data_IF_454335476136
#
_entry.id   IF_454335476136
#
_cell.length_a   1.000
_cell.length_b   1.000
_cell.length_c   1.000
_cell.angle_alpha   90.00
_cell.angle_beta   90.00
_cell.angle_gamma   90.00
#
_symmetry.space_group_name_H-M   'P 1'
#
loop_
_entity.id
_entity.type
_entity.pdbx_description
1 polymer ?
#
# COMPACT_ATOMS: atom_id res chain seq x y z
N UNK A 1 36.06 -9.78 17.84
CA UNK A 1 35.97 -10.62 16.86
C UNK A 1 34.65 -10.46 16.13
N UNK A 2 33.99 -10.97 14.82
CA UNK A 2 33.12 -10.83 14.17
C UNK A 2 32.26 -12.14 14.66
N UNK A 3 32.27 -12.61 15.24
CA UNK A 3 32.26 -14.24 15.27
C UNK A 3 31.03 -14.95 15.19
N UNK A 4 30.37 -14.26 15.26
CA UNK A 4 28.65 -14.35 15.31
C UNK A 4 27.66 -13.73 14.40
N UNK A 5 27.89 -13.26 13.18
CA UNK A 5 27.43 -12.65 12.37
C UNK A 5 27.37 -13.81 11.28
N UNK A 6 25.84 -14.02 10.05
CA UNK A 6 26.12 -14.68 9.09
C UNK A 6 25.37 -13.61 7.63
N UNK A 7 25.98 -13.75 6.89
CA UNK A 7 25.42 -12.37 6.04
C UNK A 7 25.41 -13.82 4.48
N UNK A 8 23.98 -13.81 4.34
CA UNK A 8 23.35 -14.55 3.00
C UNK A 8 23.00 -13.34 1.98
N UNK A 9 23.63 -13.73 0.53
CA UNK A 9 23.06 -13.26 -0.28
C UNK A 9 21.41 -13.88 -1.38
N UNK A 10 20.77 -13.49 -1.71
CA UNK A 10 19.96 -13.27 -2.57
C UNK A 10 20.56 -13.50 -4.10
N UNK A 11 19.36 -13.93 -4.47
CA UNK A 11 19.58 -13.95 -6.54
C UNK A 11 20.02 -12.97 -7.11
N UNK A 12 19.68 -11.38 -6.90
CA UNK A 12 19.01 -10.30 -7.22
C UNK A 12 20.32 -10.08 -7.59
N UNK A 13 21.47 -9.59 -6.49
CA UNK A 13 22.90 -8.63 -6.48
C UNK A 13 23.90 -9.66 -6.23
N UNK A 14 24.50 -10.72 -6.24
CA UNK A 14 25.52 -11.48 -5.63
C UNK A 14 26.81 -10.80 -5.14
N UNK A 15 27.32 -9.97 -6.68
CA UNK A 15 28.52 -8.93 -6.33
C UNK A 15 28.17 -8.30 -5.04
N UNK A 16 26.81 -7.17 -4.97
CA UNK A 16 26.87 -6.24 -3.87
C UNK A 16 27.32 -7.55 -2.85
N UNK A 17 26.66 -8.12 -2.40
CA UNK A 17 26.96 -9.06 -0.87
C UNK A 17 28.37 -9.53 -0.62
N UNK A 18 29.02 -9.58 -2.13
CA UNK A 18 30.73 -10.13 -2.14
C UNK A 18 31.60 -8.85 -1.60
N UNK A 19 30.43 -7.54 -2.37
CA UNK A 19 31.44 -6.75 -1.97
C UNK A 19 31.39 -6.23 -0.70
N UNK A 20 30.35 -6.34 0.40
CA UNK A 20 29.95 -5.90 1.15
C UNK A 20 30.74 -7.31 2.77
N UNK A 21 30.82 -8.24 2.23
CA UNK A 21 31.63 -9.20 2.67
C UNK A 21 32.79 -8.98 3.08
N UNK A 22 33.59 -8.85 1.71
CA UNK A 22 34.91 -8.12 1.67
C UNK A 22 35.62 -6.94 2.51
N UNK A 23 34.46 -5.69 2.17
CA UNK A 23 34.29 -4.90 3.03
C UNK A 23 34.66 -5.07 4.65
N UNK A 24 33.33 -5.96 5.24
CA UNK A 24 33.33 -6.05 6.67
C UNK A 24 34.80 -7.59 7.11
N UNK A 25 35.05 -8.01 6.37
CA UNK A 25 36.19 -9.05 6.53
C UNK A 25 35.74 -10.27 6.77
N UNK A 26 34.68 -10.62 7.03
CA UNK A 26 33.55 -11.70 6.70
C UNK A 26 33.21 -12.77 5.53
N UNK A 27 33.30 -13.93 5.93
CA UNK A 27 33.35 -15.16 4.62
C UNK A 27 31.36 -14.74 4.06
N UNK A 28 31.38 -14.66 2.80
CA UNK A 28 30.00 -15.13 2.60
C UNK A 28 29.44 -16.84 3.18
N UNK A 29 28.16 -16.60 3.55
CA UNK A 29 27.64 -17.68 4.11
C UNK A 29 26.83 -18.57 2.46
N UNK A 30 26.65 -19.82 2.89
CA UNK A 30 26.42 -20.83 2.03
C UNK A 30 25.19 -21.10 1.99
N UNK A 31 24.38 -20.53 1.16
CA UNK A 31 23.11 -20.73 0.79
C UNK A 31 22.52 -21.36 -0.96
N UNK A 32 21.77 -22.12 -0.71
CA UNK A 32 21.16 -23.06 -2.26
C UNK A 32 19.90 -22.26 -2.60
N UNK A 33 19.90 -21.69 -3.43
CA UNK A 33 18.89 -20.84 -4.13
C UNK A 33 18.33 -21.31 -5.69
N UNK A 34 16.81 -22.07 -5.65
CA UNK A 34 16.72 -22.81 -6.84
C UNK A 34 15.42 -22.21 -6.72
N UNK A 35 14.81 -22.85 -8.72
CA UNK A 35 13.53 -22.85 -8.97
C UNK A 35 13.29 -24.02 -9.17
N UNK A 36 12.04 -24.80 -8.53
CA UNK A 36 11.35 -25.78 -9.21
C UNK A 36 10.60 -25.85 -10.70
N UNK A 37 10.48 -26.91 -11.24
CA UNK A 37 10.18 -27.14 -12.61
C UNK A 37 8.75 -26.07 -12.86
N UNK A 38 8.15 -25.86 -11.60
CA UNK A 38 6.52 -25.03 -11.46
C UNK A 38 7.25 -24.01 -11.00
N UNK A 39 8.08 -23.33 -11.08
CA UNK A 39 8.28 -22.09 -11.13
C UNK A 39 8.61 -21.28 -9.08
N UNK A 40 8.09 -22.38 -8.57
CA UNK A 40 8.45 -22.31 -6.92
C UNK A 40 9.85 -22.25 -6.56
N UNK A 41 9.70 -21.63 -5.44
CA UNK A 41 11.24 -21.21 -5.65
C UNK A 41 11.65 -21.52 -3.89
N UNK A 42 13.04 -22.41 -4.07
CA UNK A 42 13.61 -23.29 -3.17
C UNK A 42 14.47 -22.68 -2.53
N UNK A 43 14.74 -22.32 -1.24
CA UNK A 43 15.74 -22.23 -0.60
C UNK A 43 16.42 -22.92 0.67
N UNK A 44 17.68 -23.25 0.80
CA UNK A 44 18.23 -24.27 1.41
C UNK A 44 19.57 -23.46 2.29
N UNK A 45 19.25 -23.63 3.40
CA UNK A 45 20.50 -22.93 4.15
C UNK A 45 21.95 -23.45 4.51
N UNK A 46 22.86 -23.74 3.85
CA UNK A 46 23.69 -24.61 4.00
C UNK A 46 24.92 -24.74 5.35
N UNK A 47 24.59 -23.77 6.11
CA UNK A 47 25.40 -23.73 7.91
C UNK A 47 24.25 -23.73 8.74
N UNK A 48 24.87 -23.53 10.04
CA UNK A 48 24.33 -23.29 11.20
C UNK A 48 24.12 -21.40 11.38
N UNK A 49 22.81 -21.12 11.67
CA UNK A 49 22.25 -20.13 11.89
C UNK A 49 21.98 -19.93 13.41
N UNK A 50 21.99 -20.86 13.75
CA UNK A 50 21.28 -20.97 15.30
C UNK A 50 22.16 -20.05 16.22
N UNK A 51 21.58 -19.33 16.97
CA UNK A 51 21.97 -18.24 17.82
C UNK A 51 22.77 -17.52 16.81
N UNK A 52 23.02 -16.71 15.81
CA UNK A 52 23.81 -15.64 15.44
C UNK A 52 22.54 -14.67 15.16
N UNK A 53 23.33 -13.11 14.66
CA UNK A 53 22.83 -12.45 14.03
C UNK A 53 23.01 -12.61 12.09
N UNK A 54 21.73 -12.78 11.53
CA UNK A 54 21.90 -13.25 10.18
C UNK A 54 21.30 -11.92 9.65
N UNK A 55 21.93 -11.82 8.58
CA UNK A 55 21.92 -10.35 7.53
C UNK A 55 21.47 -11.09 5.96
N UNK A 56 20.35 -10.79 4.98
CA UNK A 56 19.95 -10.95 4.11
C UNK A 56 20.15 -10.04 2.94
N UNK A 57 20.67 -10.01 1.77
CA UNK A 57 20.80 -9.08 1.33
C UNK A 57 20.32 -9.32 -0.01
N UNK A 58 19.18 -8.61 -0.32
CA UNK A 58 18.26 -8.84 -1.09
C UNK A 58 17.43 -7.49 -2.30
N UNK A 59 17.48 -7.37 -3.14
CA UNK A 59 17.14 -6.02 -4.01
C UNK A 59 15.96 -6.12 -4.62
N UNK A 60 15.08 -5.46 -4.84
CA UNK A 60 13.69 -5.21 -5.27
C UNK A 60 13.61 -4.77 -6.70
N UNK A 61 14.55 -5.04 -7.42
CA UNK A 61 15.09 -4.84 -8.46
C UNK A 61 14.71 -6.12 -9.74
N UNK A 62 14.49 -6.19 -10.59
CA UNK A 62 14.55 -7.02 -11.83
C UNK A 62 12.85 -7.56 -11.73
N UNK A 63 13.28 -8.88 -11.32
CA UNK A 63 11.93 -9.93 -11.32
C UNK A 63 11.88 -9.66 -9.68
N UNK A 64 10.78 -8.38 -9.74
CA UNK A 64 10.77 -7.76 -7.85
C UNK A 64 9.88 -8.90 -7.15
N UNK A 65 9.02 -9.79 -8.10
CA UNK A 65 7.88 -10.43 -7.09
C UNK A 65 8.79 -12.24 -6.52
N UNK A 66 9.87 -12.19 -7.47
CA UNK A 66 10.54 -14.17 -7.38
C UNK A 66 11.39 -13.75 -6.20
N UNK A 67 12.68 -11.83 -6.31
CA UNK A 67 13.06 -11.56 -5.33
C UNK A 67 12.49 -11.16 -3.66
N UNK A 68 11.49 -10.93 -4.31
CA UNK A 68 10.75 -10.99 -2.49
C UNK A 68 10.20 -12.37 -2.15
N UNK A 69 9.74 -12.78 -2.73
CA UNK A 69 9.59 -14.17 -2.11
C UNK A 69 10.52 -15.05 -1.81
N UNK A 70 11.69 -15.36 -2.83
CA UNK A 70 13.01 -15.47 -2.28
C UNK A 70 13.04 -14.66 -0.88
N UNK A 71 12.98 -13.52 -1.04
CA UNK A 71 13.76 -12.96 0.27
C UNK A 71 12.77 -14.03 1.93
N UNK A 72 11.39 -13.65 1.34
CA UNK A 72 10.66 -14.08 2.71
C UNK A 72 11.07 -15.54 2.91
N UNK A 73 11.24 -16.39 2.12
CA UNK A 73 11.63 -17.74 2.46
C UNK A 73 12.61 -18.05 3.14
N UNK A 74 13.62 -17.22 2.78
CA UNK A 74 14.97 -16.96 3.24
C UNK A 74 14.80 -16.57 4.74
N UNK A 75 14.17 -15.69 5.25
CA UNK A 75 13.71 -14.85 6.20
C UNK A 75 13.23 -16.29 7.20
N UNK A 76 12.01 -16.65 6.59
CA UNK A 76 11.38 -17.48 7.71
C UNK A 76 12.22 -18.78 7.85
N UNK A 77 13.08 -19.42 6.40
CA UNK A 77 14.21 -20.78 7.13
C UNK A 77 14.73 -20.07 8.10
N UNK A 78 15.51 -18.91 8.28
CA UNK A 78 16.42 -18.59 9.24
C UNK A 78 15.91 -18.21 10.91
N UNK A 79 14.62 -17.76 10.38
CA UNK A 79 13.54 -17.77 12.09
C UNK A 79 13.55 -19.18 12.51
N UNK A 80 12.95 -20.16 11.59
CA UNK A 80 12.39 -21.41 11.94
C UNK A 80 13.70 -22.37 12.49
N UNK A 81 15.26 -22.30 11.88
CA UNK A 81 16.67 -22.12 11.91
C UNK A 81 17.37 -21.65 13.40
N UNK A 82 16.34 -21.29 13.82
CA UNK A 82 16.27 -20.17 14.92
C UNK A 82 17.57 -19.31 15.63
N UNK A 83 17.60 -18.78 14.19
CA UNK A 83 18.41 -17.08 14.45
C UNK A 83 17.89 -16.39 15.67
N UNK A 84 18.92 -15.35 16.28
CA UNK A 84 19.32 -15.09 17.15
C UNK A 84 18.45 -13.10 16.43
N UNK A 85 18.20 -13.18 15.52
CA UNK A 85 17.69 -11.88 14.67
C UNK A 85 18.37 -11.95 13.25
N UNK A 86 16.95 -11.96 12.27
CA UNK A 86 17.18 -11.56 11.15
C UNK A 86 17.25 -9.83 10.58
N UNK A 87 17.65 -10.16 9.81
CA UNK A 87 17.76 -8.38 9.54
C UNK A 87 18.01 -8.41 7.87
N UNK A 88 16.75 -7.65 7.08
CA UNK A 88 16.34 -8.31 5.70
C UNK A 88 16.86 -6.99 5.23
N UNK A 89 18.04 -6.39 4.21
CA UNK A 89 19.01 -5.58 3.70
C UNK A 89 18.96 -5.61 2.22
N UNK A 90 17.92 -4.27 1.92
CA UNK A 90 17.19 -4.15 0.72
C UNK A 90 17.66 -2.62 0.33
N UNK A 91 18.38 -3.12 -0.69
CA UNK A 91 18.94 -1.62 -1.42
C UNK A 91 18.14 -0.99 -2.27
N UNK A 92 17.39 -1.64 -2.67
CA UNK A 92 16.05 -1.03 -3.34
C UNK A 92 15.25 -1.80 -2.71
N UNK A 93 13.95 -0.83 -1.75
CA UNK A 93 12.57 -2.00 -1.42
C UNK A 93 11.88 -1.84 -2.68
N UNK A 94 11.11 -3.09 -2.63
CA UNK A 94 9.87 -3.21 -4.05
C UNK A 94 8.70 -2.19 -3.27
N UNK A 95 8.00 -2.25 -4.50
CA UNK A 95 6.66 -1.77 -4.44
C UNK A 95 6.95 0.10 -3.69
N UNK A 96 7.94 0.29 -3.50
CA UNK A 96 7.90 1.80 -2.63
C UNK A 96 7.44 2.99 -3.77
N UNK A 97 7.29 2.81 -4.76
CA UNK A 97 6.53 3.54 -5.96
C UNK A 97 5.02 4.09 -5.61
N UNK A 98 4.37 3.12 -5.23
CA UNK A 98 2.50 2.61 -5.02
C UNK A 98 2.12 3.83 -3.80
N UNK A 99 1.54 4.89 -3.77
CA UNK A 99 1.77 6.09 -2.90
C UNK A 99 0.39 5.54 -1.99
N UNK A 100 0.74 5.14 -1.20
CA UNK A 100 -0.34 4.76 0.08
C UNK A 100 -0.77 5.62 0.48
N UNK A 101 -1.65 6.02 0.41
CA UNK A 101 -2.83 7.30 0.77
C UNK A 101 -3.46 7.16 2.02
N UNK A 102 -3.80 7.71 2.93
CA UNK A 102 -4.03 7.45 4.45
C UNK A 102 -4.54 6.73 4.29
N UNK A 103 -4.70 5.44 5.57
CA UNK A 103 -6.00 4.37 5.60
C UNK A 103 -7.14 4.99 6.52
N UNK A 104 -8.68 4.87 6.06
CA UNK A 104 -9.11 5.06 6.85
C UNK A 104 -10.23 3.43 6.98
N UNK A 105 -10.06 3.64 8.43
CA UNK A 105 -10.94 1.83 8.90
C UNK A 105 -12.20 1.84 8.41
N UNK A 106 -12.94 2.56 7.91
CA UNK A 106 -14.10 2.66 7.25
C UNK A 106 -14.28 1.63 5.79
N UNK A 107 -12.84 1.57 5.22
CA UNK A 107 -12.81 1.06 3.82
C UNK A 107 -12.93 2.12 2.58
N UNK A 108 -13.08 1.91 1.56
CA UNK A 108 -13.64 3.43 0.44
C UNK A 108 -15.20 3.84 0.85
N UNK A 109 -15.22 4.85 1.54
CA UNK A 109 -16.57 5.36 1.88
C UNK A 109 -17.31 5.38 0.53
N UNK A 110 -18.35 4.71 0.77
CA UNK A 110 -19.61 5.17 -0.64
C UNK A 110 -19.92 6.49 0.03
N UNK A 111 -19.32 7.66 -0.60
CA UNK A 111 -19.93 9.44 -0.31
C UNK A 111 -21.18 9.38 -0.57
N UNK A 112 -21.87 9.24 0.24
CA UNK A 112 -23.36 9.81 0.28
C UNK A 112 -23.58 10.93 -1.04
N UNK A 113 -24.46 10.67 -2.04
CA UNK A 113 -24.98 11.57 -2.74
C UNK A 113 -25.47 12.87 -1.72
N UNK A 114 -25.17 13.65 -2.44
CA UNK A 114 -25.47 15.44 -1.58
C UNK A 114 -26.86 15.03 -2.10
N UNK A 115 -27.54 15.10 -0.98
CA UNK A 115 -29.14 15.34 -0.54
C UNK A 115 -29.94 16.74 -0.82
N UNK A 116 -29.62 17.36 -2.20
CA UNK A 116 -29.41 18.87 -2.29
C UNK A 116 -30.32 18.43 -3.94
N UNK A 117 -31.55 17.63 -4.35
CA UNK A 117 -32.39 17.90 -5.21
C UNK A 117 -33.70 17.78 -4.75
N UNK A 118 -34.22 19.13 -3.99
CA UNK A 118 -35.47 19.52 -3.92
C UNK A 118 -35.98 19.83 -5.43
N UNK A 119 -37.01 18.97 -5.99
CA UNK A 119 -38.00 19.47 -7.32
C UNK A 119 -38.60 17.53 -7.41
N UNK A 120 -40.09 18.30 -7.49
CA UNK A 120 -41.14 17.20 -7.65
C UNK A 120 -40.70 15.98 -8.53
N UNK A 121 -40.46 15.26 -8.29
CA UNK A 121 -40.57 13.73 -9.24
C UNK A 121 -40.70 12.60 -8.65
N UNK A 122 -42.04 11.84 -8.95
CA UNK A 122 -42.72 10.88 -8.33
C UNK A 122 -41.97 9.73 -7.87
N UNK A 123 -42.09 9.60 -6.33
CA UNK A 123 -42.37 8.15 -5.93
C UNK A 123 -42.36 7.02 -6.10
N UNK A 124 -41.55 6.41 -6.86
CA UNK A 124 -41.91 5.00 -7.10
C UNK A 124 -40.61 4.26 -6.30
N UNK A 125 -41.17 3.86 -5.23
CA UNK A 125 -40.32 2.50 -4.65
C UNK A 125 -41.22 1.31 -4.40
N UNK A 126 -39.84 0.37 -4.97
CA UNK A 126 -40.64 -1.14 -4.88
C UNK A 126 -41.59 -1.69 -4.25
N UNK A 127 -41.75 -1.15 -3.26
CA UNK A 127 -42.86 -1.64 -2.08
C UNK A 127 -44.32 -0.90 -2.32
N UNK A 128 -44.57 -0.17 -3.61
CA UNK A 128 -45.69 0.65 -4.25
C UNK A 128 -46.69 -0.49 -4.34
N UNK A 129 -47.19 -1.44 -4.00
CA UNK A 129 -48.82 -2.25 -3.90
C UNK A 129 -49.54 -1.53 -3.98
N UNK A 130 -50.75 -0.78 -4.58
CA UNK A 130 -51.70 -0.17 -4.24
C UNK A 130 -52.53 -1.53 -3.28
N UNK A 131 -52.83 -1.46 -2.27
CA UNK A 131 -53.95 -2.56 -1.48
C UNK A 131 -54.91 -2.59 -2.32
N UNK A 132 -55.39 -3.93 -2.26
CA UNK A 132 -57.05 -4.34 -3.42
C UNK A 132 -57.95 -3.61 -2.32
N UNK A 133 -58.40 -3.04 -2.93
CA UNK A 133 -60.03 -2.68 -2.58
C UNK A 133 -60.75 -3.66 -1.69
N UNK A 134 -61.20 -3.48 -0.64
CA UNK A 134 -62.19 -4.04 0.07
C UNK A 134 -63.17 -3.92 0.21
N UNK A 135 -64.56 -4.75 0.04
CA UNK A 135 -65.95 -3.56 0.24
C UNK A 135 -65.91 -2.87 1.57
N UNK A 136 -66.60 -1.94 1.90
CA UNK A 136 -66.17 -0.62 3.15
C UNK A 136 -65.05 0.32 3.48
N UNK A 137 -64.25 -0.17 2.61
CA UNK A 137 -62.92 1.04 2.74
C UNK A 137 -63.27 2.37 2.68
N UNK A 138 -62.86 3.02 3.22
CA UNK A 138 -62.67 4.48 2.94
C UNK A 138 -62.12 5.09 1.78
N UNK A 139 -63.08 5.77 0.91
CA UNK A 139 -62.05 6.42 -0.16
C UNK A 139 -61.36 7.31 0.11
N UNK A 140 -60.44 7.61 -0.66
CA UNK A 140 -59.60 9.18 -0.24
C UNK A 140 -59.72 10.04 -0.54
N UNK A 141 -59.88 10.94 0.32
CA UNK A 141 -60.54 12.33 0.65
C UNK A 141 -59.81 12.95 -0.45
N UNK A 142 -60.01 13.94 -1.80
CA UNK A 142 -59.85 14.68 -2.50
C UNK A 142 -59.48 16.21 -2.13
N UNK A 143 -58.94 16.86 -2.57
CA UNK A 143 -58.64 18.19 -2.20
C UNK A 143 -59.75 19.22 -1.94
N UNK A 144 -59.94 19.25 -1.01
CA UNK A 144 -60.98 20.55 0.24
C UNK A 144 -60.21 21.71 1.00
N UNK A 145 -60.49 22.70 0.46
CA UNK A 145 -60.77 24.02 1.04
C UNK A 145 -60.44 24.32 2.38
N UNK A 146 -59.31 24.68 2.53
CA UNK A 146 -58.34 25.48 3.68
C UNK A 146 -57.33 25.95 3.79
N UNK A 147 -56.58 25.66 2.78
CA UNK A 147 -54.85 25.61 2.85
C UNK A 147 -54.56 26.91 2.78
N UNK A 148 -55.23 27.93 2.65
CA UNK A 148 -54.56 29.51 2.38
C UNK A 148 -54.32 29.74 3.39
N UNK A 149 -55.03 29.59 4.74
CA UNK A 149 -55.08 30.17 6.19
C UNK A 149 -53.34 30.19 6.76
N UNK A 150 -53.46 28.58 6.64
CA UNK A 150 -51.93 28.45 7.39
C UNK A 150 -50.91 29.31 6.91
N UNK A 151 -50.60 29.51 5.58
CA UNK A 151 -49.63 29.75 5.36
C UNK A 151 -49.58 31.60 6.00
N UNK A 152 -50.73 31.93 5.61
CA UNK A 152 -50.52 33.30 6.37
C UNK A 152 -49.81 33.60 7.96
N UNK A 153 -49.75 32.56 8.60
CA UNK A 153 -49.58 32.86 9.99
C UNK A 153 -48.40 32.18 10.35
N UNK A 154 -47.90 31.71 8.87
CA UNK A 154 -46.21 31.34 8.69
C UNK A 154 -45.23 32.76 8.32
N UNK A 155 -45.81 33.21 7.32
CA UNK A 155 -45.54 35.01 6.73
C UNK A 155 -45.08 35.81 8.27
N UNK A 156 -46.20 35.98 8.59
CA UNK A 156 -45.82 37.25 10.04
C UNK A 156 -44.57 36.43 11.13
N UNK A 157 -44.07 35.48 11.06
CA UNK A 157 -43.08 34.92 12.36
C UNK A 157 -41.77 35.29 11.83
N UNK A 158 -41.50 36.29 10.47
CA UNK A 158 -40.27 36.69 9.46
C UNK A 158 -39.82 37.71 9.80
N UNK A 159 -40.59 38.58 10.48
CA UNK A 159 -39.80 40.23 10.54
C UNK A 159 -38.78 40.60 12.02
N UNK A 160 -37.70 40.55 11.33
CA UNK A 160 -36.56 41.44 12.13
C UNK A 160 -36.69 42.38 13.04
N UNK A 161 -35.87 42.38 13.67
CA UNK A 161 -36.38 43.23 15.14
C UNK A 161 -34.23 43.03 15.84
N UNK A 162 -33.80 44.07 16.50
CA UNK A 162 -32.46 44.18 16.90
C UNK A 162 -32.01 44.22 18.44
N UNK A 163 -31.20 43.85 18.70
CA UNK A 163 -30.34 44.34 19.75
C UNK A 163 -30.97 44.29 21.39
N UNK A 164 -29.93 43.68 22.23
CA UNK A 164 -30.37 43.47 23.80
C UNK A 164 -29.19 42.34 24.24
N UNK A 165 -28.56 42.91 25.43
CA UNK A 165 -27.33 42.17 26.17
C UNK A 165 -27.37 41.33 27.16
N UNK A 166 -26.50 40.92 27.45
CA UNK A 166 -26.48 39.62 28.99
C UNK A 166 -27.00 38.73 28.99
N UNK A 167 -25.98 37.87 29.74
CA UNK A 167 -26.36 36.75 30.43
C UNK A 167 -25.35 35.29 30.72
N UNK A 168 -24.78 34.95 31.29
CA UNK A 168 -24.05 33.59 32.03
C UNK A 168 -24.16 32.22 30.95
N UNK A 169 -23.64 31.29 31.32
CA UNK A 169 -22.74 30.22 31.01
C UNK A 169 -23.45 28.61 30.10
N UNK A 170 -23.10 28.15 29.43
CA UNK A 170 -23.14 27.17 28.69
C UNK A 170 -22.96 25.86 29.71
N UNK A 171 -24.30 24.61 29.46
CA UNK A 171 -24.44 23.72 30.09
C UNK A 171 -24.17 22.15 29.68
N UNK A 172 -23.53 21.27 30.05
CA UNK A 172 -23.29 19.56 29.65
C UNK A 172 -24.25 18.94 30.14
N UNK A 173 -24.91 18.23 29.65
CA UNK A 173 -25.53 16.34 29.78
C UNK A 173 -24.46 15.46 29.19
N UNK A 174 -24.01 14.79 29.55
CA UNK A 174 -24.00 13.28 30.49
C UNK A 174 -24.26 12.22 29.39
N UNK A 175 -23.63 11.05 30.09
CA UNK A 175 -23.63 9.47 29.53
C UNK A 175 -24.82 9.15 29.83
N UNK A 176 -25.48 7.88 29.74
CA UNK A 176 -26.34 6.82 29.78
C UNK A 176 -26.29 5.67 29.60
N UNK A 177 -25.35 4.60 29.90
CA UNK A 177 -25.96 3.36 30.34
C UNK A 177 -26.27 2.42 29.49
N UNK A 178 -25.35 1.14 29.90
CA UNK A 178 -25.62 -0.20 29.38
C UNK A 178 -26.76 -0.71 29.50
N UNK A 179 -27.05 -2.42 28.34
CA UNK A 179 -27.43 -3.54 29.48
C UNK A 179 -26.41 -4.47 28.19
N UNK A 180 -27.30 -5.55 29.16
CA UNK A 180 -25.83 -7.28 28.93
C UNK A 180 -26.30 -8.13 28.13
N UNK A 181 -25.20 -8.84 28.10
CA UNK A 181 -24.82 -10.07 27.63
C UNK A 181 -26.07 -11.46 27.11
N UNK A 182 -25.86 -12.16 26.18
CA UNK A 182 -26.12 -13.65 26.58
C UNK A 182 -24.89 -14.31 25.66
N UNK A 183 -24.14 -15.41 26.69
CA UNK A 183 -23.02 -16.13 26.11
C UNK A 183 -23.63 -17.73 26.26
N UNK A 184 -22.63 -18.49 26.24
CA UNK A 184 -22.58 -20.00 26.05
C UNK A 184 -24.02 -20.68 25.26
N UNK A 185 -23.85 -21.94 24.51
CA UNK A 185 -21.87 -22.51 24.72
C UNK A 185 -22.14 -24.37 23.69
N UNK A 186 -21.18 -24.69 23.61
CA UNK A 186 -20.76 -26.07 23.49
C UNK A 186 -21.19 -27.04 22.24
N UNK A 187 -20.13 -27.54 21.87
CA UNK A 187 -19.95 -28.56 20.86
C UNK A 187 -20.34 -29.47 19.60
N UNK A 188 -20.15 -29.90 18.44
CA UNK A 188 -19.91 -31.12 17.73
C UNK A 188 -20.92 -32.11 17.84
N UNK A 189 -20.85 -33.17 16.75
CA UNK A 189 -19.94 -33.42 15.95
C UNK A 189 -20.19 -33.99 14.34
N UNK A 190 -19.37 -34.82 13.60
CA UNK A 190 -18.88 -34.93 12.85
C UNK A 190 -19.94 -35.79 11.48
N UNK A 191 -20.18 -35.32 10.40
CA UNK A 191 -20.63 -36.58 9.32
C UNK A 191 -19.69 -36.80 8.01
N UNK A 192 -19.96 -37.66 7.49
CA UNK A 192 -18.75 -38.00 6.41
C UNK A 192 -20.27 -37.76 5.39
N UNK A 193 -19.24 -37.31 3.87
CA UNK A 193 -20.07 -37.12 2.73
C UNK A 193 -19.45 -37.27 1.32
N UNK A 194 -19.24 -38.36 0.77
CA UNK A 194 -18.45 -38.35 -0.36
C UNK A 194 -19.50 -38.26 -1.27
N UNK A 195 -19.36 -37.47 -2.96
CA UNK A 195 -19.87 -37.23 -3.55
C UNK A 195 -19.31 -36.84 -5.19
N UNK A 196 -18.45 -37.83 -5.13
CA UNK A 196 -17.97 -38.02 -7.13
C UNK A 196 -19.37 -38.97 -7.43
N UNK A 197 -19.61 -37.36 -8.52
CA UNK A 197 -20.33 -38.27 -9.15
C UNK A 197 -20.04 -37.47 -10.85
N UNK A 198 -19.79 -38.41 -11.93
CA UNK A 198 -19.14 -37.74 -12.94
C UNK A 198 -20.31 -36.78 -13.88
N UNK A 199 -20.26 -36.12 -15.00
CA UNK A 199 -20.83 -35.79 -16.17
C UNK A 199 -19.79 -35.33 -17.19
N UNK A 200 -19.71 -36.12 -17.83
CA UNK A 200 -18.72 -36.05 -19.17
C UNK A 200 -19.45 -35.68 -20.29
N UNK A 201 -19.10 -34.19 -21.38
CA UNK A 201 -19.23 -33.93 -22.47
C UNK A 201 -18.12 -32.51 -22.86
N UNK A 202 -17.65 -33.15 -23.70
CA UNK A 202 -16.59 -32.76 -24.74
C UNK A 202 -16.35 -31.30 -24.94
N UNK A 203 -15.52 -30.15 -25.02
CA UNK A 203 -15.01 -29.17 -25.65
C UNK A 203 -13.52 -29.36 -26.18
N UNK A 204 -12.89 -29.97 -27.37
CA UNK A 204 -11.98 -30.27 -27.90
C UNK A 204 -11.48 -28.97 -28.02
N UNK A 205 -10.16 -28.67 -27.56
CA UNK A 205 -9.59 -27.77 -28.51
C UNK A 205 -7.57 -27.66 -28.21
N UNK A 206 -6.70 -28.96 -28.60
CA UNK A 206 -5.49 -28.96 -28.51
C UNK A 206 -4.48 -28.15 -29.22
N UNK A 207 -3.44 -28.38 -29.02
CA UNK A 207 -2.06 -27.48 -29.11
C UNK A 207 -1.81 -26.07 -28.96
N UNK A 208 -1.16 -25.60 -29.21
CA UNK A 208 0.57 -26.41 -29.06
C UNK A 208 1.36 -25.76 -28.39
N UNK A 209 2.73 -26.03 -27.88
CA UNK A 209 4.01 -25.08 -27.34
C UNK A 209 4.98 -24.91 -29.01
N UNK A 210 5.25 -23.78 -28.84
CA UNK A 210 7.03 -23.64 -29.24
C UNK A 210 7.68 -23.13 -28.19
N UNK A 211 9.01 -24.41 -28.28
CA UNK A 211 10.07 -23.89 -27.62
C UNK A 211 10.94 -23.16 -28.31
N UNK A 212 11.60 -21.76 -28.40
CA UNK A 212 12.94 -21.17 -28.66
C UNK A 212 13.76 -20.18 -27.84
N UNK A 213 14.80 -20.45 -27.62
CA UNK A 213 16.17 -19.55 -28.12
C UNK A 213 15.84 -18.17 -27.10
N UNK A 214 17.47 -17.76 -26.76
CA UNK A 214 17.88 -16.50 -26.29
C UNK A 214 17.52 -15.28 -26.98
N UNK A 215 17.46 -14.24 -26.90
CA UNK A 215 17.36 -12.61 -27.34
C UNK A 215 17.41 -11.36 -26.82
N UNK A 216 18.23 -10.70 -26.70
CA UNK A 216 18.11 -9.56 -26.08
C UNK A 216 17.03 -8.79 -25.31
N UNK A 217 17.19 -7.99 -24.46
CA UNK A 217 16.20 -7.16 -24.06
C UNK A 217 16.47 -6.01 -24.50
N UNK A 218 15.25 -5.16 -25.33
CA UNK A 218 15.44 -3.67 -25.25
C UNK A 218 14.89 -2.76 -23.95
N UNK A 219 15.66 -1.89 -23.88
CA UNK A 219 14.62 -1.16 -22.82
C UNK A 219 13.65 -0.44 -23.41
N UNK A 220 12.33 -1.01 -23.48
CA UNK A 220 11.33 -0.54 -23.45
C UNK A 220 10.85 0.47 -22.19
N UNK A 221 10.76 1.72 -22.86
CA UNK A 221 10.08 2.81 -22.50
C UNK A 221 8.43 2.57 -21.87
N UNK A 222 8.63 2.00 -21.06
CA UNK A 222 7.15 1.89 -20.55
C UNK A 222 5.99 3.11 -20.92
N UNK A 223 5.26 3.01 -22.32
CA UNK A 223 4.18 3.58 -22.51
C UNK A 223 3.20 2.61 -21.60
N UNK A 224 2.74 2.49 -20.52
CA UNK A 224 1.50 2.13 -19.70
C UNK A 224 0.45 2.49 -20.21
N UNK A 225 -0.65 2.52 -20.96
CA UNK A 225 -1.93 2.61 -20.72
C UNK A 225 -2.43 3.48 -19.55
N UNK A 226 -2.03 5.12 -19.71
CA UNK A 226 -3.38 5.45 -18.91
C UNK A 226 -4.59 5.08 -18.69
N UNK A 227 -5.12 3.92 -17.49
CA UNK A 227 -6.20 3.42 -17.39
C UNK A 227 -6.68 4.88 -16.96
N UNK A 228 -7.48 5.84 -17.78
CA UNK A 228 -8.50 7.00 -16.97
C UNK A 228 -9.07 6.68 -16.67
N UNK A 229 -9.98 5.55 -15.28
CA UNK A 229 -10.11 5.64 -14.16
C UNK A 229 -11.36 6.71 -14.11
N UNK A 230 -12.52 7.26 -14.47
CA UNK A 230 -13.50 8.03 -13.85
C UNK A 230 -14.10 7.07 -12.65
N UNK A 231 -14.17 7.94 -11.58
CA UNK A 231 -14.73 6.90 -10.12
C UNK A 231 -15.80 7.58 -10.57
N UNK A 232 -17.37 6.77 -10.75
CA UNK A 232 -18.58 7.06 -10.30
C UNK A 232 -18.79 7.80 -8.77
N UNK A 233 -19.75 8.77 -9.59
CA UNK A 233 -20.09 9.48 -8.47
C UNK A 233 -20.69 9.26 -7.51
N UNK A 234 -19.74 9.76 -6.24
CA UNK A 234 -20.22 8.82 -5.18
C UNK A 234 -19.23 7.78 -4.61
N UNK A 235 -18.43 7.38 -5.05
CA UNK A 235 -16.87 6.46 -5.60
C UNK A 235 -15.78 6.80 -4.75
N UNK A 236 -14.95 6.87 -3.67
CA UNK A 236 -13.55 7.33 -3.22
C UNK A 236 -12.99 6.05 -3.64
N UNK A 237 -12.16 6.53 -5.03
CA UNK A 237 -11.15 5.56 -5.49
C UNK A 237 -10.36 4.70 -4.76
N UNK A 238 -10.21 3.09 -4.37
CA UNK A 238 -9.59 2.24 -3.46
C UNK A 238 -8.35 2.06 -4.21
N UNK A 239 -7.38 2.29 -3.42
CA UNK A 239 -5.49 2.38 -3.76
C UNK A 239 -5.40 0.73 -2.91
N UNK A 240 -4.67 0.07 -3.84
CA UNK A 240 -3.63 -0.99 -2.42
C UNK A 240 -2.59 -0.74 -2.22
N UNK A 241 -2.67 -0.94 -0.85
CA UNK A 241 -1.80 0.04 -0.02
C UNK A 241 -0.41 -1.55 -0.14
N UNK A 242 0.39 -1.30 -1.40
CA UNK A 242 1.17 -2.24 -1.75
C UNK A 242 2.76 -2.25 -0.55
N UNK A 243 2.85 -0.94 -0.26
CA UNK A 243 3.75 -0.55 0.70
C UNK A 243 3.66 -1.46 2.15
N UNK A 244 2.54 -0.96 2.88
CA UNK A 244 2.49 -1.63 3.66
C UNK A 244 2.32 -2.90 3.83
N UNK A 245 1.59 -3.75 3.06
CA UNK A 245 0.98 -5.07 3.07
C UNK A 245 2.87 -5.93 2.68
N UNK A 246 3.62 -5.33 1.79
CA UNK A 246 5.25 -5.55 2.04
C UNK A 246 5.95 -5.37 3.17
N UNK A 247 5.79 -4.57 4.04
CA UNK A 247 5.86 -4.56 5.15
C UNK A 247 5.70 -5.50 6.37
N UNK A 248 4.15 -5.52 6.43
CA UNK A 248 3.65 -6.69 7.24
C UNK A 248 4.02 -7.72 6.54
N UNK A 249 4.23 -8.71 5.55
CA UNK A 249 5.01 -9.55 4.69
C UNK A 249 5.88 -9.94 5.68
N UNK A 250 7.26 -8.58 5.30
CA UNK A 250 8.59 -8.75 5.85
C UNK A 250 8.81 -8.99 7.47
N UNK A 251 7.56 -8.64 7.92
CA UNK A 251 7.59 -8.62 9.86
C UNK A 251 6.68 -9.94 10.07
N UNK A 252 5.97 -10.23 9.20
CA UNK A 252 4.92 -11.77 9.25
C UNK A 252 6.30 -12.70 8.64
N UNK A 253 7.15 -12.64 8.01
CA UNK A 253 7.99 -14.19 7.76
C UNK A 253 9.30 -13.82 9.21
N UNK A 254 9.25 -13.37 10.06
CA UNK A 254 10.41 -12.88 11.14
C UNK A 254 11.04 -12.58 10.76
N UNK A 255 11.55 -10.90 10.58
CA UNK A 255 12.20 -9.98 10.17
C UNK A 255 12.42 -9.11 11.39
N UNK A 256 13.42 -9.28 12.26
CA UNK A 256 13.62 -8.29 13.19
C UNK A 256 14.02 -6.52 13.27
N UNK A 257 14.68 -6.59 11.59
CA UNK A 257 15.27 -5.39 11.37
C UNK A 257 15.31 -5.45 9.91
N UNK A 258 14.88 -4.11 9.41
CA UNK A 258 15.14 -3.57 7.92
C UNK A 258 16.38 -2.67 7.68
N UNK A 259 17.34 -2.95 6.79
CA UNK A 259 18.27 -2.06 6.24
C UNK A 259 17.87 -2.08 5.05
N UNK A 260 17.65 -0.33 4.49
CA UNK A 260 17.25 -0.23 3.21
C UNK A 260 17.98 1.50 2.83
N UNK A 261 17.90 1.58 1.04
CA UNK A 261 18.27 3.04 0.92
C UNK A 261 17.57 3.93 -0.26
N UNK A 262 17.31 4.83 0.39
CA UNK A 262 16.53 6.39 -0.60
C UNK A 262 15.36 5.95 -0.87
N UNK A 263 14.94 5.25 0.17
CA UNK A 263 13.04 5.43 0.19
C UNK A 263 12.81 6.25 -0.31
N UNK A 264 11.71 5.73 -1.39
CA UNK A 264 10.90 6.74 -2.53
C UNK A 264 10.01 8.15 -1.86
N UNK A 265 9.43 7.44 -0.89
CA UNK A 265 9.13 8.24 0.68
C UNK A 265 9.44 8.06 1.79
N UNK A 266 10.23 8.75 2.22
CA UNK A 266 10.83 8.13 3.56
C UNK A 266 9.65 8.08 4.39
N UNK A 267 8.56 8.61 5.01
CA UNK A 267 7.34 7.72 5.09
C UNK A 267 7.51 6.13 5.87
N UNK A 268 7.88 5.58 4.48
CA UNK A 268 8.00 3.86 4.98
C UNK A 268 8.35 3.41 5.72
N UNK A 269 9.01 4.51 6.63
CA UNK A 269 9.71 3.76 7.88
C UNK A 269 8.54 3.26 8.72
N UNK A 270 7.55 4.35 8.82
CA UNK A 270 6.12 4.88 9.17
C UNK A 270 5.30 3.28 9.68
N UNK A 271 5.50 2.02 8.26
CA UNK A 271 4.47 1.10 8.08
C UNK A 271 5.27 0.02 8.83
N UNK A 272 6.57 -0.01 9.53
CA UNK A 272 7.12 -1.05 10.05
C UNK A 272 7.10 -1.34 11.67
N UNK A 273 6.13 -2.11 11.84
CA UNK A 273 6.28 -2.23 13.72
C UNK A 273 8.33 -2.58 14.14
N UNK A 274 8.98 -2.83 13.14
CA UNK A 274 10.33 -3.52 13.65
C UNK A 274 11.14 -2.13 13.21
N UNK A 275 12.50 -2.29 13.97
CA UNK A 275 12.97 -0.85 13.17
C UNK A 275 13.87 -0.71 12.17
N UNK A 276 13.93 0.17 11.30
CA UNK A 276 14.37 0.63 9.38
C UNK A 276 15.18 1.51 9.94
N UNK A 277 16.21 1.02 9.07
CA UNK A 277 17.62 2.07 8.94
C UNK A 277 17.54 2.47 7.47
N UNK A 278 16.92 3.55 7.27
CA UNK A 278 16.77 4.08 5.89
C UNK A 278 18.50 5.08 5.83
N UNK A 279 19.36 4.27 5.16
CA UNK A 279 20.60 5.05 4.84
C UNK A 279 20.65 6.20 3.24
N UNK A 280 21.18 6.87 3.30
CA UNK A 280 21.51 7.52 2.26
C UNK A 280 22.77 7.99 1.06
N UNK A 281 22.35 7.74 -0.05
CA UNK A 281 23.82 7.74 -1.03
C UNK A 281 24.16 9.29 -1.36
N UNK A 282 22.92 10.04 -0.82
CA UNK A 282 23.37 11.25 -1.58
C UNK A 282 24.38 11.60 -1.10
N UNK A 283 25.24 11.45 -0.08
CA UNK A 283 27.06 11.71 0.31
C UNK A 283 28.07 11.24 -0.86
N UNK A 284 27.57 9.66 -1.44
CA UNK A 284 28.76 9.15 -2.47
C UNK A 284 28.02 9.80 -3.63
N UNK A 285 27.03 10.43 -4.02
CA UNK A 285 26.43 11.25 -5.08
C UNK A 285 27.13 12.46 -5.12
N UNK A 286 27.05 13.55 -4.18
CA UNK A 286 27.84 14.69 -3.53
C UNK A 286 29.15 14.85 -4.15
N UNK A 287 30.28 13.46 -3.93
CA UNK A 287 31.39 13.23 -3.22
C UNK A 287 31.71 12.81 -5.35
N UNK A 288 31.54 12.27 -5.81
CA UNK A 288 30.74 11.64 -7.02
C UNK A 288 31.13 13.40 -8.02
N UNK A 289 30.21 14.12 -7.57
CA UNK A 289 29.82 15.45 -8.37
C UNK A 289 30.86 16.20 -8.67
N UNK A 290 31.73 15.94 -7.66
CA UNK A 290 32.62 17.04 -6.64
C UNK A 290 34.12 16.85 -7.26
N UNK A 291 34.26 15.50 -7.53
CA UNK A 291 35.91 15.08 -7.69
C UNK A 291 35.65 14.88 -9.19
N UNK A 292 34.59 14.42 -9.85
CA UNK A 292 34.49 13.40 -11.27
C UNK A 292 34.01 14.74 -12.48
N UNK A 293 32.70 15.39 -11.62
CA UNK A 293 32.14 15.48 -12.67
C UNK A 293 32.55 16.92 -12.89
N UNK A 294 32.26 18.56 -11.87
CA UNK A 294 32.72 19.64 -11.36
C UNK A 294 33.89 20.07 -12.05
N UNK A 295 34.80 19.48 -11.78
CA UNK A 295 36.50 19.62 -12.41
C UNK A 295 36.24 19.53 -13.71
N UNK A 296 35.56 18.85 -14.75
CA UNK A 296 35.72 18.89 -16.11
C UNK A 296 34.83 20.38 -16.80
N UNK A 297 33.56 20.70 -15.80
CA UNK A 297 33.03 21.99 -16.48
C UNK A 297 33.19 23.22 -15.69
N UNK A 298 34.04 23.28 -15.27
CA UNK A 298 34.22 24.67 -14.87
C UNK A 298 33.98 25.01 -13.25
N UNK A 299 34.15 24.19 -12.65
CA UNK A 299 33.54 24.35 -11.33
C UNK A 299 32.19 24.18 -10.82
N UNK A 300 31.28 24.95 -9.75
CA UNK A 300 30.20 25.02 -9.50
C UNK A 300 29.19 25.62 -10.70
N UNK A 301 29.74 26.74 -10.84
CA UNK A 301 28.76 27.62 -11.57
C UNK A 301 28.93 27.27 -13.44
N UNK A 302 29.28 26.01 -13.60
CA UNK A 302 28.99 25.53 -15.25
C UNK A 302 28.54 24.66 -15.00
N UNK A 303 27.90 24.16 -14.03
CA UNK A 303 27.09 22.85 -13.70
C UNK A 303 25.36 23.16 -12.94
N UNK A 304 24.18 22.87 -13.17
CA UNK A 304 22.99 22.90 -12.72
C UNK A 304 22.62 21.63 -12.35
N UNK A 305 21.58 21.46 -11.37
CA UNK A 305 21.57 20.69 -10.95
C UNK A 305 19.74 20.13 -11.06
N UNK A 306 18.82 19.18 -11.80
CA UNK A 306 18.27 19.17 -12.61
C UNK A 306 17.27 18.01 -11.93
N UNK A 307 15.71 18.80 -11.29
CA UNK A 307 15.17 18.04 -10.92
C UNK A 307 14.16 17.48 -12.60
N UNK A 308 13.90 16.18 -12.81
CA UNK A 308 12.78 15.50 -13.70
C UNK A 308 11.57 15.97 -13.77
N UNK A 309 11.01 15.73 -12.54
CA UNK A 309 10.00 15.91 -12.41
C UNK A 309 9.51 16.91 -10.70
N UNK A 310 8.27 16.84 -10.20
CA UNK A 310 7.95 17.67 -9.32
C UNK A 310 8.18 17.36 -8.04
N UNK A 311 8.07 16.04 -7.71
CA UNK A 311 8.43 15.22 -6.77
C UNK A 311 9.57 15.10 -6.51
N UNK A 312 10.26 14.80 -7.36
CA UNK A 312 12.30 15.04 -7.01
C UNK A 312 12.73 16.34 -6.68
N UNK A 313 11.50 17.55 -6.69
CA UNK A 313 11.96 18.72 -6.40
C UNK A 313 13.44 18.61 -5.24
N UNK A 314 12.46 18.71 -4.13
CA UNK A 314 13.08 18.88 -2.86
C UNK A 314 14.76 17.77 -2.77
N UNK A 315 14.53 16.54 -3.33
CA UNK A 315 15.90 16.06 -3.51
C UNK A 315 16.85 16.56 -3.86
N UNK A 316 16.68 17.25 -5.26
CA UNK A 316 17.30 18.18 -6.19
C UNK A 316 17.96 19.04 -5.29
N UNK A 317 16.93 20.13 -5.13
CA UNK A 317 17.61 21.39 -4.37
C UNK A 317 18.28 21.16 -3.17
N UNK A 318 17.65 19.88 -2.48
CA UNK A 318 19.35 19.55 -1.18
C UNK A 318 20.36 19.50 -1.40
N UNK A 319 20.89 18.70 -3.10
CA UNK A 319 21.74 18.27 -3.60
C UNK A 319 22.54 20.32 -4.04
N UNK A 320 21.69 20.38 -4.98
CA UNK A 320 22.39 21.80 -5.05
C UNK A 320 22.43 22.66 -4.11
N UNK A 321 21.89 22.83 -2.65
CA UNK A 321 22.43 23.52 -1.89
C UNK A 321 23.63 23.20 -1.07
N UNK A 322 23.66 21.56 -1.06
CA UNK A 322 25.06 21.32 -0.38
C UNK A 322 26.09 21.05 -1.39
N UNK A 323 25.96 21.88 -2.65
CA UNK A 323 27.04 21.68 -3.65
C UNK A 323 27.43 23.50 -3.70
N UNK A 324 26.40 24.29 -3.34
CA UNK A 324 26.53 25.68 -4.23
C UNK A 324 26.46 25.90 -5.65
N UNK A 325 25.06 24.61 -6.19
CA UNK A 325 25.00 24.78 -7.63
C UNK A 325 23.69 25.39 -8.06
N UNK A 326 23.29 25.87 -8.60
CA UNK A 326 21.69 26.59 -9.55
C UNK A 326 21.11 24.88 -9.86
N UNK A 327 19.90 25.10 -9.43
CA UNK A 327 18.69 24.38 -9.20
C UNK A 327 17.74 24.67 -10.81
N UNK A 328 16.96 23.21 -11.40
CA UNK A 328 16.24 23.78 -12.22
C UNK A 328 15.32 22.22 -12.28
N UNK A 329 14.09 22.70 -12.43
CA UNK A 329 12.97 21.75 -12.71
C UNK A 329 12.11 21.85 -13.94
N UNK A 330 11.90 20.71 -14.33
CA UNK A 330 11.13 20.09 -15.34
C UNK A 330 9.92 20.33 -14.63
N UNK A 331 9.24 20.68 -15.89
CA UNK A 331 7.45 20.30 -15.80
C UNK A 331 7.18 19.59 -17.18
N UNK A 332 6.10 19.21 -17.05
CA UNK A 332 5.82 18.09 -18.19
C UNK A 332 4.10 18.33 -18.32
#
# INVERSE_FOLDING_TARGET
MVRNIVMFSGSSHPALTETICTQLGIPLSNIHLAKFSVGETRVEVGESVRGKDVFIVQSGGGNVNDHLMELLITISACKTASAKRVTAVLPLFPYSRQSDLPYNKVGAPLARQPTSMADGVSKYTFESRPGTPAPGGQESAGLTRNGSQHLHKRLNGLSVGSNGNSGSRPYQPKRKDTLDSIQSDVSAPSTTGSYFEDNPAAATSTTSIPTSAAGAHPSSTSNQPQIDFKPQRGYKQWVAQAGTLVADLLTCAGADHIITMDLHDPQYQGFFDIPVDNLYGRHLLKKYIQHQIMPKYGGPDGCVIVSPDAGGAKRATNIADALGMDFALIHK
#
